data_IF_438153809881
#
_entry.id   IF_438153809881
#
_cell.length_a   1.000
_cell.length_b   1.000
_cell.length_c   1.000
_cell.angle_alpha   90.00
_cell.angle_beta   90.00
_cell.angle_gamma   90.00
#
_symmetry.space_group_name_H-M   'P 1'
#
loop_
_entity.id
_entity.type
_entity.pdbx_description
1 polymer ?
#
# COMPACT_ATOMS: atom_id res chain seq x y z
N UNK A 1 -2.78 -22.10 -5.34
CA UNK A 1 -3.51 -20.48 -5.60
C UNK A 1 -2.87 -19.43 -4.44
N UNK A 2 -2.57 -18.39 -4.23
CA UNK A 2 -1.87 -17.53 -3.03
C UNK A 2 -3.06 -17.56 -2.06
N UNK A 3 -2.90 -17.69 -0.72
CA UNK A 3 -3.73 -17.18 0.06
C UNK A 3 -3.07 -15.81 0.31
N UNK A 4 -4.20 -14.46 0.10
CA UNK A 4 -3.93 -13.31 0.42
C UNK A 4 -5.21 -12.78 1.56
N UNK A 5 -4.17 -12.24 2.74
CA UNK A 5 -4.97 -11.65 3.76
C UNK A 5 -4.57 -10.17 4.11
N UNK A 6 -5.71 -9.03 4.16
CA UNK A 6 -5.74 -7.97 4.89
C UNK A 6 -5.70 -7.99 6.45
N UNK A 7 -4.69 -7.59 6.83
CA UNK A 7 -4.21 -7.22 8.47
C UNK A 7 -4.54 -5.34 8.59
N UNK A 8 -5.28 -4.93 9.07
CA UNK A 8 -5.56 -3.49 9.43
C UNK A 8 -4.37 -2.88 10.20
N UNK A 9 -3.72 -1.90 9.43
CA UNK A 9 -2.49 -1.12 10.70
C UNK A 9 -3.13 -0.22 11.69
N UNK A 10 -3.07 -0.67 12.25
CA UNK A 10 -4.04 -0.09 13.98
C UNK A 10 -3.27 0.78 14.02
N UNK A 11 -2.03 1.63 14.12
CA UNK A 11 -1.01 2.82 14.12
C UNK A 11 -2.12 3.71 13.18
N UNK A 12 -2.81 3.67 12.30
CA UNK A 12 -3.59 4.70 11.76
C UNK A 12 -4.77 5.14 12.10
N UNK A 13 -5.06 6.02 12.65
CA UNK A 13 -6.37 6.37 12.97
C UNK A 13 -6.81 7.65 11.86
N UNK A 14 -8.58 7.08 11.50
CA UNK A 14 -9.71 8.20 10.71
C UNK A 14 -10.17 7.27 10.22
N UNK A 15 -10.90 7.98 9.64
CA UNK A 15 -12.14 7.53 8.51
C UNK A 15 -12.32 6.69 7.68
N UNK A 16 -10.73 6.59 6.81
CA UNK A 16 -10.26 6.09 5.86
C UNK A 16 -9.53 5.00 6.44
N UNK A 17 -9.87 3.11 6.73
CA UNK A 17 -8.86 2.22 7.07
C UNK A 17 -7.68 2.03 6.22
N UNK A 18 -6.83 1.98 6.71
CA UNK A 18 -5.44 1.43 6.22
C UNK A 18 -4.98 -0.07 6.37
N UNK A 19 -5.36 -1.14 5.42
CA UNK A 19 -4.82 -2.16 5.53
C UNK A 19 -3.09 -2.36 5.28
N UNK A 20 -2.62 -3.82 5.29
CA UNK A 20 -1.19 -4.30 4.88
C UNK A 20 -1.76 -5.90 3.88
N UNK A 21 -1.44 -5.72 2.77
CA UNK A 21 -1.87 -7.15 2.35
C UNK A 21 -0.50 -7.85 2.51
N UNK A 22 -1.10 -9.32 2.85
CA UNK A 22 -0.50 -10.63 3.31
C UNK A 22 -0.56 -11.72 1.79
N UNK A 23 0.77 -12.12 1.91
CA UNK A 23 0.34 -12.98 0.50
C UNK A 23 1.08 -14.58 1.32
N UNK A 24 0.80 -15.85 1.78
CA UNK A 24 0.80 -16.57 1.99
C UNK A 24 1.52 -16.45 3.26
N UNK A 25 1.08 -15.95 4.32
CA UNK A 25 1.49 -15.46 5.41
C UNK A 25 2.70 -14.39 5.61
N UNK A 26 2.69 -13.64 4.70
CA UNK A 26 4.17 -12.81 4.35
C UNK A 26 3.72 -11.68 4.08
N UNK A 27 3.93 -10.50 4.40
CA UNK A 27 3.52 -9.01 4.46
C UNK A 27 4.73 -8.30 4.07
N UNK A 28 4.83 -8.23 2.50
CA UNK A 28 5.97 -7.20 2.05
C UNK A 28 6.67 -5.89 2.21
N UNK A 29 5.05 -5.45 2.71
CA UNK A 29 5.38 -3.72 3.73
C UNK A 29 6.12 -4.41 5.03
N UNK A 30 5.47 -5.11 6.18
CA UNK A 30 6.43 -5.17 6.93
C UNK A 30 7.51 -5.58 6.94
N UNK A 31 8.34 -6.56 5.95
CA UNK A 31 9.68 -6.64 5.55
C UNK A 31 10.51 -5.34 5.61
N UNK A 32 9.47 -4.83 4.54
CA UNK A 32 10.38 -3.77 4.24
C UNK A 32 10.34 -2.58 5.09
N UNK A 33 9.62 -2.67 6.13
CA UNK A 33 9.82 -1.64 7.48
C UNK A 33 11.13 -1.67 8.50
N UNK A 34 11.16 -3.58 8.32
CA UNK A 34 12.01 -4.36 9.08
C UNK A 34 13.32 -4.51 8.66
N UNK A 35 13.20 -3.94 7.12
CA UNK A 35 14.47 -3.76 6.54
C UNK A 35 15.45 -2.04 6.88
N UNK A 36 14.35 -0.73 6.36
CA UNK A 36 15.18 -0.16 6.63
C UNK A 36 14.88 0.37 8.20
N UNK A 37 14.35 -0.47 9.53
CA UNK A 37 13.66 0.42 10.62
C UNK A 37 15.42 -0.21 11.60
N UNK A 38 16.76 -0.68 10.65
CA UNK A 38 17.76 -0.54 11.12
C UNK A 38 18.44 0.78 10.78
N UNK A 39 18.30 1.82 10.61
CA UNK A 39 19.17 2.56 9.77
C UNK A 39 17.69 4.40 10.30
N UNK A 40 18.36 4.76 11.21
CA UNK A 40 17.71 6.02 12.22
C UNK A 40 16.66 7.05 11.39
N UNK A 41 17.55 7.59 10.13
CA UNK A 41 17.09 8.64 8.97
C UNK A 41 15.53 7.87 7.97
N UNK A 42 15.90 6.76 7.50
CA UNK A 42 14.91 6.55 7.27
C UNK A 42 13.56 5.74 8.40
N UNK A 43 13.90 5.45 9.87
CA UNK A 43 12.76 5.44 10.68
C UNK A 43 12.03 7.29 10.20
N UNK A 44 12.93 7.91 10.62
CA UNK A 44 12.05 9.57 10.30
C UNK A 44 11.08 9.42 9.76
N UNK A 45 11.88 8.91 7.92
CA UNK A 45 10.89 9.49 7.12
C UNK A 45 9.79 8.29 6.71
N UNK A 46 10.19 7.25 7.39
CA UNK A 46 8.89 6.16 7.44
C UNK A 46 7.48 6.74 9.03
N UNK A 47 8.23 7.80 9.90
CA UNK A 47 7.24 8.51 10.58
C UNK A 47 6.90 9.54 10.17
N UNK A 48 7.05 9.76 9.06
CA UNK A 48 6.70 10.95 8.15
C UNK A 48 5.63 10.50 7.28
N UNK A 49 5.73 9.47 7.01
CA UNK A 49 5.07 8.76 5.18
C UNK A 49 3.35 8.33 6.99
N UNK A 50 3.39 7.32 7.65
CA UNK A 50 2.47 7.05 8.96
C UNK A 50 2.04 8.74 9.39
N UNK A 51 2.36 9.76 9.54
CA UNK A 51 1.58 10.61 9.73
C UNK A 51 0.61 11.34 8.54
N UNK A 52 1.23 10.61 6.80
CA UNK A 52 0.55 11.50 6.30
C UNK A 52 -0.54 10.24 5.76
N UNK A 53 -0.23 9.07 6.21
CA UNK A 53 -1.20 8.38 6.28
C UNK A 53 -2.16 8.51 7.03
N UNK A 54 -1.95 9.26 8.19
CA UNK A 54 -3.37 9.46 8.93
C UNK A 54 -3.82 10.82 8.30
N UNK A 55 -3.34 11.54 8.30
CA UNK A 55 -3.70 13.06 7.61
C UNK A 55 -5.20 12.64 6.16
N UNK A 56 -4.28 11.72 5.97
CA UNK A 56 -5.17 10.84 4.25
C UNK A 56 -6.03 10.48 4.85
N UNK A 57 -6.43 9.35 5.90
CA UNK A 57 -6.97 9.05 6.43
C UNK A 57 -8.64 9.37 7.24
N UNK A 58 -8.25 11.05 7.64
CA UNK A 58 -9.11 11.88 8.14
C UNK A 58 -9.33 12.55 7.14
N UNK A 59 -9.13 12.71 5.66
CA UNK A 59 -9.33 13.29 4.56
C UNK A 59 -9.07 14.80 4.74
N UNK A 60 -7.61 15.08 4.94
CA UNK A 60 -6.84 16.19 5.00
C UNK A 60 -6.21 16.31 3.35
N UNK A 61 -6.00 18.16 3.26
CA UNK A 61 -5.53 18.17 1.66
C UNK A 61 -4.07 17.98 2.05
N UNK A 62 -3.66 16.99 1.28
CA UNK A 62 -2.13 16.48 1.28
C UNK A 62 -1.34 16.84 -0.09
N UNK A 63 -0.29 17.63 0.40
CA UNK A 63 0.59 17.84 -0.96
C UNK A 63 1.15 16.71 -2.02
N UNK A 64 0.87 17.05 -3.02
CA UNK A 64 1.40 16.16 -4.02
C UNK A 64 2.89 15.18 -3.77
N UNK A 65 3.61 16.01 -3.36
CA UNK A 65 4.63 15.81 -2.94
C UNK A 65 5.29 14.70 -2.27
N UNK A 66 3.73 14.87 -0.44
CA UNK A 66 3.94 13.52 -0.03
C UNK A 66 2.78 12.77 -0.43
N UNK A 67 1.70 12.83 -1.13
CA UNK A 67 0.84 11.98 -1.50
C UNK A 67 0.14 11.89 -2.81
N UNK A 68 0.52 10.88 -3.94
CA UNK A 68 0.19 10.85 -4.93
C UNK A 68 -0.73 10.13 -5.82
N UNK A 69 -1.58 10.56 -7.13
CA UNK A 69 -2.60 9.12 -7.41
C UNK A 69 -1.39 8.92 -8.21
N UNK A 70 -1.08 7.70 -8.68
CA UNK A 70 -0.13 7.15 -10.27
C UNK A 70 -0.58 5.65 -10.48
N UNK A 71 -2.32 6.14 -10.71
CA UNK A 71 -2.66 5.11 -11.43
C UNK A 71 -2.57 5.51 -13.29
N UNK A 72 -2.10 4.06 -13.58
CA UNK A 72 -1.68 4.13 -15.57
C UNK A 72 -2.76 5.01 -16.26
N UNK A 73 -4.01 4.71 -16.23
CA UNK A 73 -5.31 4.85 -16.99
C UNK A 73 -6.08 5.49 -16.05
N UNK A 74 -6.79 6.76 -16.50
CA UNK A 74 -8.71 6.86 -15.72
C UNK A 74 -9.74 5.60 -16.06
N UNK A 75 -9.38 4.55 -17.07
CA UNK A 75 -9.91 3.50 -17.10
C UNK A 75 -9.65 2.55 -15.88
N UNK A 76 -8.48 2.22 -15.71
CA UNK A 76 -8.06 1.34 -14.18
C UNK A 76 -9.20 1.98 -13.29
N UNK A 77 -10.21 0.53 -12.86
CA UNK A 77 -10.73 0.72 -11.70
C UNK A 77 -10.29 1.01 -10.54
N UNK A 78 -9.19 0.61 -9.89
CA UNK A 78 -8.54 1.03 -8.75
C UNK A 78 -7.34 1.76 -8.82
N UNK A 79 -7.79 2.51 -8.11
CA UNK A 79 -6.84 4.00 -7.66
C UNK A 79 -5.44 3.22 -7.08
N UNK A 80 -4.26 4.02 -7.76
CA UNK A 80 -2.87 3.79 -7.56
C UNK A 80 -2.76 4.63 -6.74
N UNK A 81 -1.99 4.66 -5.59
CA UNK A 81 -1.28 5.75 -4.53
C UNK A 81 0.32 5.92 -4.24
N UNK A 82 1.15 6.64 -4.07
CA UNK A 82 2.11 6.82 -3.53
C UNK A 82 2.38 7.99 -2.70
N UNK A 83 2.97 7.47 -1.38
CA UNK A 83 3.08 7.99 -0.01
C UNK A 83 4.47 8.00 -0.72
N UNK A 84 5.09 9.51 0.13
CA UNK A 84 6.66 10.01 -0.27
C UNK A 84 7.00 10.51 1.28
N UNK A 85 7.87 10.12 1.39
CA UNK A 85 9.28 11.54 2.34
C UNK A 85 10.38 11.14 1.62
N UNK A 86 11.51 12.29 1.33
CA UNK A 86 12.34 12.32 0.75
C UNK A 86 13.09 10.91 -0.06
N UNK A 87 13.50 10.36 0.64
CA UNK A 87 14.12 8.66 -0.16
C UNK A 87 13.15 7.28 -0.34
N UNK A 88 12.12 7.37 0.90
CA UNK A 88 11.13 6.02 0.86
C UNK A 88 9.59 6.49 0.26
N UNK A 89 9.68 5.43 -0.04
CA UNK A 89 8.21 5.33 -0.91
C UNK A 89 7.21 4.46 -0.81
N UNK A 90 5.79 4.34 -0.54
CA UNK A 90 5.26 3.27 -0.26
C UNK A 90 3.79 3.48 -0.84
N UNK A 91 2.98 2.19 -1.15
CA UNK A 91 2.77 1.94 -2.37
C UNK A 91 1.16 1.31 -1.50
N UNK A 92 0.21 1.63 -2.34
CA UNK A 92 -0.86 1.86 -1.88
C UNK A 92 -2.39 1.58 -2.88
N UNK A 93 -3.35 0.66 -3.12
CA UNK A 93 -4.66 0.41 -3.75
C UNK A 93 -5.30 1.19 -3.34
N UNK A 94 -6.74 1.88 -3.85
CA UNK A 94 -8.02 1.84 -3.51
C UNK A 94 -8.42 0.91 -2.85
N UNK A 95 -9.27 0.77 -1.46
CA UNK A 95 -10.50 -0.40 -1.13
C UNK A 95 -11.71 0.52 -0.72
N UNK A 96 -12.78 -0.26 -0.89
CA UNK A 96 -13.85 0.37 -0.57
C UNK A 96 -14.28 1.69 1.20
N UNK A 97 -13.49 0.87 1.84
CA UNK A 97 -13.48 1.80 3.09
C UNK A 97 -12.25 2.47 3.27
N UNK A 98 -11.26 2.24 2.83
CA UNK A 98 -9.97 3.35 2.64
C UNK A 98 -8.95 2.57 1.68
N UNK A 99 -7.68 1.89 1.81
CA UNK A 99 -6.48 1.70 1.47
C UNK A 99 -6.06 0.45 1.55
N UNK A 100 -5.33 0.18 0.91
CA UNK A 100 -4.60 -1.56 1.13
C UNK A 100 -3.02 -1.49 0.79
N UNK A 101 -2.38 -0.78 1.68
CA UNK A 101 -0.64 -0.89 1.40
C UNK A 101 -0.37 -2.58 0.78
N UNK A 102 0.60 -2.15 -0.18
CA UNK A 102 1.55 -3.78 -0.75
C UNK A 102 2.83 -4.02 -0.55
N UNK A 103 3.30 -2.85 -0.82
CA UNK A 103 4.74 -2.80 -0.57
C UNK A 103 5.47 -1.37 -0.51
N UNK A 104 6.44 -0.94 0.31
CA UNK A 104 7.80 0.16 0.76
C UNK A 104 8.99 -0.43 -0.77
N UNK A 105 9.63 1.00 -0.93
CA UNK A 105 10.93 0.69 -1.56
C UNK A 105 11.72 2.10 -1.48
N UNK A 106 12.63 2.79 -2.06
CA UNK A 106 13.37 3.76 -2.32
C UNK A 106 12.75 4.66 -3.64
N UNK A 107 13.34 5.46 -3.73
CA UNK A 107 13.31 6.30 -4.59
C UNK A 107 14.21 6.00 -5.77
N UNK A 108 15.86 5.68 -5.79
CA UNK A 108 16.60 5.19 -6.92
C UNK A 108 15.42 3.72 -7.47
N UNK A 109 14.75 2.79 -7.05
CA UNK A 109 14.49 1.78 -7.34
C UNK A 109 12.98 1.80 -7.46
N UNK A 110 12.24 2.86 -7.36
CA UNK A 110 11.14 3.25 -7.99
C UNK A 110 10.56 2.48 -9.39
N UNK A 111 11.23 2.63 -10.17
CA UNK A 111 10.71 1.66 -11.77
C UNK A 111 10.60 0.43 -11.12
N UNK A 112 11.64 -0.20 -10.62
CA UNK A 112 11.35 -1.44 -10.43
C UNK A 112 10.03 -2.13 -9.55
N UNK A 113 10.34 -1.42 -8.25
CA UNK A 113 9.14 -1.34 -7.21
C UNK A 113 7.70 -0.93 -7.67
N UNK A 114 7.55 0.05 -8.63
CA UNK A 114 6.23 0.18 -9.38
C UNK A 114 5.74 -1.05 -9.48
N UNK A 115 6.57 -2.04 -10.98
CA UNK A 115 6.48 -2.84 -11.69
C UNK A 115 6.07 -4.09 -10.90
N UNK A 116 6.66 -4.16 -9.77
CA UNK A 116 6.34 -5.56 -9.12
C UNK A 116 5.25 -4.88 -8.12
N UNK A 117 4.60 -4.01 -7.65
CA UNK A 117 3.87 -3.60 -6.91
C UNK A 117 2.30 -3.42 -7.87
N UNK A 118 2.38 -3.21 -8.83
CA UNK A 118 1.28 -3.67 -10.35
C UNK A 118 1.26 -5.42 -10.30
N UNK A 119 2.31 -5.64 -10.59
CA UNK A 119 2.07 -7.25 -10.61
C UNK A 119 1.54 -7.67 -9.36
N UNK A 120 1.89 -7.65 -7.97
CA UNK A 120 0.75 -7.52 -7.21
C UNK A 120 -0.53 -7.25 -6.85
N UNK A 121 -0.87 -6.12 -7.34
CA UNK A 121 -2.48 -5.64 -7.58
C UNK A 121 -2.97 -6.80 -8.02
N UNK A 122 -2.32 -7.09 -9.75
CA UNK A 122 -2.92 -7.61 -10.77
C UNK A 122 -3.60 -9.22 -10.03
N UNK A 123 -2.74 -9.63 -9.38
CA UNK A 123 -2.63 -11.31 -8.80
C UNK A 123 -3.71 -11.22 -7.69
N UNK A 124 -3.25 -10.06 -7.02
CA UNK A 124 -4.33 -9.74 -5.76
C UNK A 124 -6.10 -9.74 -6.25
N UNK A 125 -6.57 -8.57 -7.67
CA UNK A 125 -7.40 -8.65 -7.55
C UNK A 125 -8.03 -9.55 -8.18
N UNK A 126 -7.21 -10.44 -9.26
CA UNK A 126 -7.56 -11.97 -9.80
C UNK A 126 -7.75 -12.71 -8.80
N UNK A 127 -7.35 -13.23 -7.88
CA UNK A 127 -7.65 -13.86 -6.84
C UNK A 127 -9.14 -13.43 -6.11
N UNK A 128 -9.50 -12.33 -6.01
CA UNK A 128 -10.86 -11.55 -5.05
C UNK A 128 -12.06 -11.72 -6.64
N UNK A 129 -11.70 -11.49 -7.45
CA UNK A 129 -12.84 -11.73 -8.46
C UNK A 129 -12.96 -13.09 -8.67
N UNK A 130 -12.13 -14.52 -8.36
CA UNK A 130 -12.21 -15.44 -8.84
C UNK A 130 -13.10 -15.95 -7.21
N UNK A 131 -12.75 -15.49 -5.83
CA UNK A 131 -13.50 -15.66 -5.05
C UNK A 131 -15.26 -15.19 -4.83
N UNK A 132 -15.40 -14.28 -5.05
CA UNK A 132 -16.57 -13.53 -5.65
C UNK A 132 -17.12 -14.05 -6.71
N UNK A 133 -16.78 -14.72 -7.72
CA UNK A 133 -17.52 -15.68 -8.42
C UNK A 133 -17.86 -17.23 -7.53
N UNK A 134 -16.91 -17.87 -6.98
CA UNK A 134 -17.07 -19.28 -6.94
C UNK A 134 -17.08 -19.35 -4.96
N UNK A 135 -18.25 -18.48 -4.25
CA UNK A 135 -18.21 -18.38 -2.80
C UNK A 135 -18.26 -19.94 -2.01
N UNK A 136 -18.64 -20.64 -2.44
CA UNK A 136 -19.00 -21.96 -2.17
C UNK A 136 -17.45 -22.87 -2.14
N UNK A 137 -16.43 -22.65 -2.60
CA UNK A 137 -14.92 -22.83 -2.48
C UNK A 137 -14.59 -22.76 -1.49
N UNK A 138 -14.65 -23.18 -0.28
CA UNK A 138 -13.32 -23.36 1.11
C UNK A 138 -12.95 -24.73 1.14
#
# INVERSE_FOLDING_TARGET
MNKYTLTQIEAIEGKQIFYKLEINGYCQFDEYESKIGTNARYMDELFSIYGTMEDVANNKLVPKEKFKDITLSSKDPIKEYEFKSKHLRVYAIKCDDGKIIILGGTKNKQKREIKRFRSIKKDYIASRDYEKRNPYKK
#
